data_IF_370258228098
#
_entry.id   IF_370258228098
#
_cell.length_a   1.000
_cell.length_b   1.000
_cell.length_c   1.000
_cell.angle_alpha   90.00
_cell.angle_beta   90.00
_cell.angle_gamma   90.00
#
_symmetry.space_group_name_H-M   'P 1'
#
loop_
_entity.id
_entity.type
_entity.pdbx_description
1 polymer ?
#
# COMPACT_ATOMS: atom_id res chain seq x y z
N UNK A 1 -4.17 -7.99 12.27
CA UNK A 1 -4.99 -6.72 10.89
C UNK A 1 -4.93 -6.99 9.60
N UNK A 2 -3.48 -7.76 8.66
CA UNK A 2 -3.39 -8.17 7.64
C UNK A 2 -3.88 -9.32 7.66
N UNK A 3 -4.69 -10.34 8.52
CA UNK A 3 -4.46 -11.57 8.21
C UNK A 3 -5.67 -11.73 7.31
N UNK A 4 -5.61 -12.88 6.18
CA UNK A 4 -6.69 -12.82 5.58
C UNK A 4 -6.81 -12.19 4.59
N UNK A 5 -6.28 -10.72 4.44
CA UNK A 5 -6.43 -9.64 3.69
C UNK A 5 -5.63 -9.69 2.53
N UNK A 6 -5.68 -9.40 1.51
CA UNK A 6 -5.12 -9.00 -0.15
C UNK A 6 -5.24 -7.80 -0.40
N UNK A 7 -4.07 -7.20 -1.08
CA UNK A 7 -3.67 -6.37 -1.56
C UNK A 7 -2.79 -5.77 -0.17
N UNK A 8 -2.28 -6.10 0.80
CA UNK A 8 -1.80 -5.60 2.33
C UNK A 8 -0.17 -5.74 2.20
N UNK A 9 0.62 -4.67 2.66
CA UNK A 9 1.69 -4.87 2.95
C UNK A 9 2.49 -4.87 4.18
N UNK A 10 3.66 -5.16 4.87
CA UNK A 10 4.54 -4.77 5.76
C UNK A 10 5.43 -4.69 5.28
N UNK A 11 6.02 -3.41 6.04
CA UNK A 11 7.31 -2.83 5.93
C UNK A 11 7.67 -3.06 7.15
N UNK A 12 8.88 -4.05 7.17
CA UNK A 12 9.47 -3.87 8.65
C UNK A 12 11.26 -3.91 8.44
N UNK A 13 11.09 -2.95 9.60
CA UNK A 13 12.57 -2.68 9.56
C UNK A 13 13.18 -3.15 11.17
N UNK A 14 14.74 -3.94 10.49
CA UNK A 14 15.05 -5.02 11.32
C UNK A 14 15.76 -4.58 12.25
N UNK A 15 16.86 -3.49 12.29
CA UNK A 15 18.28 -2.68 12.55
C UNK A 15 17.57 -1.65 13.74
N UNK A 16 17.78 -1.93 14.94
CA UNK A 16 17.38 -1.02 16.13
C UNK A 16 18.51 0.33 16.43
N UNK A 17 17.60 1.67 15.96
CA UNK A 17 17.87 2.90 16.02
C UNK A 17 17.46 3.99 15.87
N UNK A 18 17.96 5.15 16.45
CA UNK A 18 17.08 6.39 16.92
C UNK A 18 16.61 6.52 15.07
N UNK A 19 17.00 6.24 14.29
CA UNK A 19 17.43 7.20 12.81
C UNK A 19 16.80 6.01 12.24
N UNK A 20 17.25 4.40 12.19
CA UNK A 20 17.33 3.48 11.18
C UNK A 20 16.08 2.75 12.09
N UNK A 21 15.38 1.76 11.29
CA UNK A 21 15.00 0.21 12.27
C UNK A 21 13.48 0.98 13.33
N UNK A 22 13.39 2.30 12.76
CA UNK A 22 12.55 3.04 13.81
C UNK A 22 10.99 2.62 13.73
N UNK A 23 10.64 3.01 12.69
CA UNK A 23 8.98 2.51 12.48
C UNK A 23 8.85 1.25 11.33
N UNK A 24 7.71 0.77 11.72
CA UNK A 24 7.39 -0.38 11.25
C UNK A 24 5.83 -0.42 10.50
N UNK A 25 5.51 -0.77 9.41
CA UNK A 25 4.43 0.00 8.55
C UNK A 25 3.62 -1.18 8.05
N UNK A 26 2.24 -1.37 8.22
CA UNK A 26 1.06 -1.99 7.92
C UNK A 26 0.31 -1.20 6.91
N UNK A 27 0.16 -1.39 5.71
CA UNK A 27 -1.07 -0.85 4.82
C UNK A 27 -2.09 -1.71 4.21
N UNK A 28 -3.01 -1.59 4.70
CA UNK A 28 -4.93 -1.93 4.29
C UNK A 28 -5.83 -1.57 3.74
N UNK A 29 -6.48 -2.22 2.97
CA UNK A 29 -8.10 -1.65 2.51
C UNK A 29 -7.43 -0.83 1.36
N UNK A 30 -6.44 -1.05 0.14
CA UNK A 30 -6.49 0.07 -0.44
C UNK A 30 -7.83 0.30 -1.45
N UNK A 31 -7.64 1.71 -2.02
CA UNK A 31 -8.61 2.61 -2.47
C UNK A 31 -8.03 2.26 -3.93
N UNK A 32 -6.83 2.44 -4.23
CA UNK A 32 -6.03 2.22 -5.82
C UNK A 32 -4.88 1.04 -5.72
N UNK A 33 -5.02 0.51 -7.24
CA UNK A 33 -3.91 -0.30 -7.20
C UNK A 33 -3.39 0.34 -8.36
N UNK A 34 -2.22 0.26 -9.02
CA UNK A 34 -1.60 0.82 -9.89
C UNK A 34 0.03 0.05 -10.76
N UNK A 35 -0.69 -0.40 -11.93
CA UNK A 35 0.90 -1.46 -12.29
C UNK A 35 1.26 -0.96 -13.59
N UNK A 36 2.29 -1.25 -13.64
CA UNK A 36 2.83 -1.48 -15.47
C UNK A 36 3.35 -2.69 -15.53
N UNK A 37 2.53 -3.01 -16.65
CA UNK A 37 3.06 -4.26 -17.63
C UNK A 37 2.98 -4.08 -19.00
N UNK A 38 4.03 -4.67 -19.18
CA UNK A 38 4.39 -4.53 -20.63
C UNK A 38 4.54 -3.44 -21.45
N UNK A 39 5.47 -1.77 -20.57
CA UNK A 39 4.92 -0.79 -21.29
C UNK A 39 3.62 -0.23 -21.52
N UNK A 40 3.00 -0.40 -20.03
CA UNK A 40 1.16 -0.10 -19.99
C UNK A 40 1.08 0.08 -18.56
N UNK A 41 0.42 1.16 -18.40
CA UNK A 41 -0.49 1.20 -17.29
C UNK A 41 -1.39 1.01 -16.96
N UNK A 42 -2.17 0.41 -15.99
CA UNK A 42 -3.30 -0.29 -15.66
C UNK A 42 -3.83 0.71 -14.32
N UNK A 43 -4.78 0.76 -14.06
CA UNK A 43 -5.75 1.21 -12.87
C UNK A 43 -6.41 0.94 -12.04
N UNK A 44 -6.50 0.00 -11.01
CA UNK A 44 -7.80 -0.44 -10.40
C UNK A 44 -8.10 0.62 -9.22
N UNK A 45 -9.38 1.33 -9.12
CA UNK A 45 -10.10 2.06 -8.21
C UNK A 45 -11.37 1.13 -7.33
N UNK A 46 -11.05 -0.42 -7.51
CA UNK A 46 -12.11 -1.70 -6.92
C UNK A 46 -11.07 -2.33 -6.70
N UNK A 47 -9.93 -2.13 -5.38
CA UNK A 47 -9.24 -3.74 -5.29
C UNK A 47 -9.89 -4.72 -5.10
N UNK A 48 -11.13 -4.77 -4.33
CA UNK A 48 -11.85 -6.07 -3.85
C UNK A 48 -12.24 -7.15 -5.16
N UNK A 49 -11.95 -6.21 -6.54
CA UNK A 49 -12.34 -6.87 -7.89
C UNK A 49 -10.91 -7.40 -8.96
N UNK A 50 -10.58 -8.94 -9.18
CA UNK A 50 -9.32 -9.25 -10.29
C UNK A 50 -9.87 -8.32 -11.14
N UNK A 51 -10.97 -8.35 -11.82
CA UNK A 51 -10.92 -7.53 -13.12
C UNK A 51 -11.41 -6.18 -12.82
N UNK A 52 -10.58 -5.66 -11.83
CA UNK A 52 -10.84 -3.94 -11.59
C UNK A 52 -9.65 -3.15 -12.25
N UNK A 53 -8.51 -3.75 -13.14
CA UNK A 53 -7.77 -2.70 -13.76
C UNK A 53 -8.41 -2.72 -15.29
N UNK A 54 -8.25 -1.21 -15.36
CA UNK A 54 -8.70 -0.21 -16.56
C UNK A 54 -7.38 0.15 -17.06
N UNK A 55 -6.57 -0.15 -18.54
CA UNK A 55 -5.55 0.57 -19.27
C UNK A 55 -5.52 2.31 -19.14
N UNK A 56 -4.57 2.81 -18.50
CA UNK A 56 -4.75 4.07 -18.91
C UNK A 56 -4.29 5.05 -19.75
N UNK A 57 -4.33 5.54 -20.70
CA UNK A 57 -4.34 6.23 -21.69
C UNK A 57 -3.01 7.04 -21.55
N UNK A 58 -2.84 7.49 -20.73
CA UNK A 58 -0.81 7.88 -20.46
C UNK A 58 0.17 7.17 -20.19
N UNK A 59 1.38 7.04 -20.92
CA UNK A 59 2.10 6.48 -20.75
C UNK A 59 2.62 6.12 -19.12
N UNK A 60 3.10 5.34 -18.67
CA UNK A 60 3.46 4.81 -17.59
C UNK A 60 3.69 5.17 -16.45
N UNK A 61 5.08 6.27 -16.47
CA UNK A 61 5.20 7.50 -15.98
C UNK A 61 4.07 9.03 -15.72
N UNK A 62 3.87 9.04 -16.73
CA UNK A 62 2.69 10.49 -16.51
C UNK A 62 1.63 9.77 -15.97
N UNK A 63 1.07 8.53 -16.25
CA UNK A 63 0.32 7.63 -15.42
C UNK A 63 0.11 7.70 -13.56
N UNK A 64 1.88 7.66 -13.75
CA UNK A 64 2.14 7.54 -12.13
C UNK A 64 2.05 8.42 -11.54
N UNK A 65 2.52 9.61 -12.27
CA UNK A 65 2.62 11.15 -11.67
C UNK A 65 1.61 11.87 -11.52
N UNK A 66 0.17 11.18 -12.14
CA UNK A 66 -1.37 11.65 -12.39
C UNK A 66 -1.49 11.31 -10.40
N UNK A 67 -1.06 9.40 -10.68
CA UNK A 67 -1.80 8.84 -9.49
C UNK A 67 -0.84 9.35 -8.39
N UNK A 68 -0.06 9.98 -7.82
CA UNK A 68 0.76 10.49 -6.84
C UNK A 68 0.62 11.99 -6.74
N UNK A 69 -0.40 12.87 -8.00
CA UNK A 69 -0.69 14.03 -7.63
C UNK A 69 -2.12 13.78 -6.99
N UNK A 70 -2.92 13.07 -7.46
CA UNK A 70 -3.90 12.26 -6.76
C UNK A 70 -4.07 11.98 -5.33
N UNK A 71 -2.83 11.85 -5.06
CA UNK A 71 -2.14 11.02 -3.61
C UNK A 71 -1.60 12.01 -2.48
N UNK A 72 -0.99 12.87 -2.99
CA UNK A 72 -1.20 14.13 -1.94
C UNK A 72 -1.82 14.87 -1.26
N UNK A 73 -1.12 15.01 -0.14
CA UNK A 73 -2.32 15.33 0.94
C UNK A 73 -1.08 16.72 1.26
N UNK A 74 -1.91 17.75 1.08
CA UNK A 74 -1.33 19.62 1.91
C UNK A 74 -0.96 19.72 2.75
N UNK A 75 -1.66 19.25 4.19
CA UNK A 75 -0.53 19.30 4.82
C UNK A 75 -1.22 17.76 6.03
N UNK A 76 0.06 17.67 5.93
CA UNK A 76 0.15 16.01 6.90
C UNK A 76 0.76 16.09 9.26
N UNK A 77 0.28 17.92 9.30
CA UNK A 77 0.45 18.08 10.31
C UNK A 77 2.05 17.21 11.35
N UNK A 78 1.65 16.70 12.49
CA UNK A 78 2.09 16.05 13.14
C UNK A 78 2.34 14.37 12.99
N UNK A 79 1.73 14.43 12.32
CA UNK A 79 2.05 13.09 11.70
C UNK A 79 3.21 12.04 11.40
N UNK A 80 3.38 10.68 11.79
CA UNK A 80 4.39 9.88 11.13
C UNK A 80 5.04 9.81 10.23
N UNK A 81 6.12 9.90 9.28
CA UNK A 81 6.96 9.05 8.48
C UNK A 81 5.56 8.29 7.64
N UNK A 82 5.09 8.04 6.46
CA UNK A 82 4.47 7.04 5.30
C UNK A 82 2.92 7.39 6.19
N UNK A 83 2.36 8.36 6.71
CA UNK A 83 1.14 8.45 6.93
C UNK A 83 0.13 8.36 5.32
N UNK A 84 0.84 8.47 4.53
CA UNK A 84 0.30 8.89 3.22
C UNK A 84 1.38 8.29 2.10
N UNK A 85 0.64 8.12 0.94
CA UNK A 85 1.71 8.02 -0.06
C UNK A 85 0.81 6.75 -0.98
N UNK A 86 2.22 6.08 -1.67
CA UNK A 86 1.80 5.00 -2.85
C UNK A 86 2.73 4.33 -2.58
N UNK A 87 2.31 2.67 -2.50
CA UNK A 87 3.60 1.87 -1.71
C UNK A 87 3.76 0.14 -2.01
N UNK A 88 4.60 -0.12 -2.56
CA UNK A 88 4.82 -1.43 -3.67
C UNK A 88 6.25 -1.21 -4.07
N UNK A 89 6.25 -1.98 -5.43
CA UNK A 89 7.35 -2.16 -5.69
C UNK A 89 7.97 -1.55 -7.06
N UNK A 90 9.36 -1.28 -7.99
CA UNK A 90 9.36 -1.27 -8.73
C UNK A 90 10.52 -1.79 -9.32
N UNK A 91 9.91 -3.08 -10.29
CA UNK A 91 10.87 -3.99 -10.95
C UNK A 91 12.07 -3.29 -11.65
N UNK A 92 13.01 -4.07 -12.10
CA UNK A 92 14.11 -3.53 -12.35
C UNK A 92 14.01 -3.24 -13.73
N UNK A 93 12.92 -3.46 -14.91
CA UNK A 93 12.73 -3.44 -16.54
C UNK A 93 11.95 -2.01 -16.20
N UNK A 94 11.19 -1.35 -14.90
CA UNK A 94 10.86 -0.04 -14.96
C UNK A 94 12.02 1.07 -15.19
N UNK A 95 13.02 0.58 -15.67
CA UNK A 95 14.37 1.69 -16.53
C UNK A 95 14.47 1.71 -17.23
N UNK A 96 13.86 0.49 -18.36
CA UNK A 96 13.45 0.54 -19.87
C UNK A 96 11.86 2.16 -20.18
N UNK A 97 11.22 2.66 -19.10
CA UNK A 97 10.39 4.07 -19.20
C UNK A 97 11.02 4.63 -19.23
N UNK A 98 12.37 4.78 -19.26
CA UNK A 98 13.06 6.28 -18.82
C UNK A 98 14.72 6.03 -19.67
N UNK A 99 15.32 4.85 -20.44
CA UNK A 99 16.30 4.10 -20.77
C UNK A 99 15.85 3.79 -22.30
N UNK A 100 16.79 3.85 -23.17
CA UNK A 100 16.53 2.96 -23.78
C UNK A 100 17.59 1.85 -24.22
N UNK A 101 16.89 0.81 -23.29
CA UNK A 101 17.46 -0.35 -23.28
C UNK A 101 17.29 -1.22 -24.26
N UNK A 102 18.00 -2.37 -24.75
CA UNK A 102 17.41 -3.41 -25.87
C UNK A 102 16.56 -4.43 -24.44
N UNK A 103 15.27 -5.18 -25.18
CA UNK A 103 14.91 -6.17 -24.52
C UNK A 103 15.31 -7.21 -25.06
N UNK A 104 16.46 -8.02 -24.47
CA UNK A 104 16.77 -9.50 -25.26
C UNK A 104 16.47 -10.47 -24.07
N UNK A 105 15.91 -10.24 -23.08
CA UNK A 105 15.85 -11.66 -22.73
C UNK A 105 14.53 -12.09 -22.33
N UNK A 106 13.79 -12.91 -22.30
CA UNK A 106 12.70 -13.48 -22.00
C UNK A 106 12.51 -13.52 -20.72
N UNK A 107 11.38 -12.67 -20.21
CA UNK A 107 10.91 -12.97 -18.94
C UNK A 107 11.03 -13.91 -17.86
N UNK A 108 12.03 -14.39 -17.08
CA UNK A 108 11.38 -15.56 -16.22
C UNK A 108 10.75 -16.17 -15.31
N UNK A 109 9.84 -14.88 -14.84
CA UNK A 109 9.45 -14.65 -13.98
C UNK A 109 7.90 -13.76 -14.19
N UNK A 110 6.42 -14.23 -14.63
CA UNK A 110 5.31 -13.72 -14.80
C UNK A 110 4.90 -12.75 -13.78
N UNK A 111 5.27 -11.91 -13.84
CA UNK A 111 5.34 -10.96 -13.09
C UNK A 111 4.90 -9.26 -13.54
N UNK A 112 4.03 -8.65 -12.96
CA UNK A 112 4.29 -6.83 -13.51
C UNK A 112 5.65 -6.08 -13.01
N UNK A 113 5.85 -5.18 -14.34
CA UNK A 113 7.19 -4.54 -13.89
C UNK A 113 6.97 -3.56 -12.50
N UNK A 114 6.14 -3.23 -12.41
CA UNK A 114 5.74 -2.12 -11.37
C UNK A 114 3.91 -2.54 -10.71
N UNK A 115 4.11 -2.96 -9.16
CA UNK A 115 3.26 -2.88 -8.69
C UNK A 115 2.78 -1.66 -7.68
N UNK A 116 2.04 -1.08 -7.54
CA UNK A 116 1.76 0.01 -5.76
C UNK A 116 0.26 0.42 -5.74
N UNK A 117 0.34 0.15 -4.56
CA UNK A 117 -1.35 0.51 -3.99
C UNK A 117 -1.20 1.38 -3.13
N UNK A 118 -2.34 2.42 -2.65
CA UNK A 118 -2.60 3.36 -1.99
C UNK A 118 -3.61 2.90 -1.27
N UNK A 119 -2.78 1.94 0.17
CA UNK A 119 -3.97 2.56 1.68
C UNK A 119 -4.85 3.15 1.95
N UNK A 120 -5.85 2.97 2.58
CA UNK A 120 -6.91 3.64 2.78
C UNK A 120 -6.57 3.60 4.41
N UNK A 121 -5.99 2.41 5.04
CA UNK A 121 -5.60 2.30 6.07
C UNK A 121 -4.72 2.02 6.30
N UNK A 122 -3.82 3.14 6.69
CA UNK A 122 -2.24 2.85 7.49
C UNK A 122 -2.10 2.55 9.22
N UNK A 123 -1.40 1.39 9.19
CA UNK A 123 -0.64 1.37 10.97
C UNK A 123 0.47 1.69 11.08
N UNK A 124 0.99 2.51 11.93
CA UNK A 124 2.69 2.60 12.06
C UNK A 124 2.72 2.46 13.67
N UNK A 125 4.08 1.69 13.61
CA UNK A 125 4.54 1.35 14.58
C UNK A 125 6.16 2.32 15.33
N UNK A 126 5.87 3.04 15.94
CA UNK A 126 7.03 4.06 16.18
C UNK A 126 7.69 2.74 17.85
N UNK A 127 8.81 2.77 17.38
CA UNK A 127 9.40 1.88 18.44
C UNK A 127 10.38 2.27 19.33
N UNK A 128 10.39 3.45 18.95
CA UNK A 128 11.42 4.63 20.07
C UNK A 128 10.32 5.22 21.20
N UNK A 129 8.77 5.32 20.43
CA UNK A 129 8.09 6.14 21.63
C UNK A 129 6.96 4.88 22.47
N UNK A 130 7.62 3.63 21.78
CA UNK A 130 6.16 2.34 21.84
C UNK A 130 4.99 2.61 21.68
N UNK A 131 4.78 3.03 20.62
CA UNK A 131 2.99 3.95 20.16
C UNK A 131 2.91 2.99 18.58
N UNK A 132 1.57 2.94 18.31
CA UNK A 132 1.22 2.67 17.36
C UNK A 132 -0.03 3.95 16.86
N UNK A 133 0.58 4.45 15.61
CA UNK A 133 -1.02 5.53 15.13
C UNK A 133 -1.25 4.61 13.49
N UNK A 134 -2.70 4.61 14.32
CA UNK A 134 -3.76 4.53 13.03
C UNK A 134 -3.87 5.59 11.94
N UNK A 135 -3.87 5.57 10.89
CA UNK A 135 -4.41 6.66 9.81
C UNK A 135 -5.10 6.41 8.75
N UNK A 136 -6.14 7.02 9.00
CA UNK A 136 -7.32 6.69 7.35
C UNK A 136 -7.40 8.07 6.85
N UNK A 137 -7.24 8.27 5.53
CA UNK A 137 -7.43 9.04 5.00
C UNK A 137 -8.46 9.57 4.59
N UNK A 138 -9.32 10.54 4.28
CA UNK A 138 -10.43 10.96 3.68
C UNK A 138 -10.17 11.86 2.16
N UNK A 139 -10.69 11.24 1.29
CA UNK A 139 -10.55 11.95 -0.31
C UNK A 139 -12.15 12.78 -0.50
N UNK A 140 -11.69 14.03 -0.83
CA UNK A 140 -13.26 14.85 -0.88
C UNK A 140 -13.84 14.28 -2.17
N UNK A 141 -13.00 13.73 -3.19
CA UNK A 141 -13.83 13.53 -4.76
C UNK A 141 -14.14 12.35 -4.55
N UNK A 142 -14.32 11.44 -3.44
CA UNK A 142 -15.23 9.92 -3.38
C UNK A 142 -16.55 10.08 -2.50
N UNK A 143 -16.53 11.21 -2.15
CA UNK A 143 -17.93 11.63 -0.98
C UNK A 143 -18.58 12.89 -1.33
N UNK A 144 -20.07 12.97 -1.57
CA UNK A 144 -20.71 13.66 -1.65
C UNK A 144 -21.23 14.42 -0.41
N UNK A 145 -20.91 14.31 0.79
CA UNK A 145 -21.07 14.36 2.05
C UNK A 145 -20.02 13.94 2.80
N UNK A 146 -19.59 15.09 3.92
CA UNK A 146 -18.51 15.04 4.69
C UNK A 146 -18.59 14.43 6.02
N UNK A 147 -19.91 14.44 6.23
CA UNK A 147 -20.47 13.65 7.28
C UNK A 147 -19.80 12.45 7.42
N UNK A 148 -20.51 11.80 6.09
CA UNK A 148 -20.92 10.29 5.73
C UNK A 148 -18.71 9.98 5.45
N UNK A 149 -18.20 10.90 5.28
CA UNK A 149 -16.47 10.45 5.12
C UNK A 149 -15.97 10.17 6.27
N UNK A 150 -16.91 11.37 7.21
CA UNK A 150 -15.83 11.05 8.73
C UNK A 150 -16.72 9.89 9.32
N UNK A 151 -17.87 10.10 9.23
CA UNK A 151 -18.57 8.34 9.92
C UNK A 151 -17.30 7.01 9.56
N UNK A 152 -17.45 7.14 8.09
CA UNK A 152 -16.79 6.03 7.27
C UNK A 152 -15.39 5.87 7.75
N UNK A 153 -14.41 6.76 8.30
CA UNK A 153 -13.37 7.01 8.72
C UNK A 153 -13.22 6.59 10.23
N UNK A 154 -14.24 6.86 11.03
CA UNK A 154 -14.32 6.51 12.26
C UNK A 154 -14.74 5.01 12.43
N UNK A 155 -15.37 4.47 12.00
CA UNK A 155 -15.51 3.10 11.60
C UNK A 155 -14.46 2.11 11.47
N UNK A 156 -13.59 2.72 10.32
CA UNK A 156 -12.45 2.29 9.83
C UNK A 156 -11.41 1.89 11.02
N UNK A 157 -11.37 3.03 11.59
CA UNK A 157 -10.27 2.92 13.16
C UNK A 157 -10.49 2.20 13.84
N UNK A 158 -12.31 2.31 14.26
CA UNK A 158 -12.59 1.63 15.48
C UNK A 158 -12.41 0.12 15.21
N UNK A 159 -12.62 -0.45 13.78
CA UNK A 159 -12.72 -1.71 13.93
C UNK A 159 -10.83 -2.33 13.56
N UNK A 160 -10.46 -1.32 13.46
CA UNK A 160 -8.66 -1.71 13.69
C UNK A 160 -8.73 -1.59 14.55
N UNK A 161 -8.61 -0.84 15.65
CA UNK A 161 -8.89 -0.42 17.31
C UNK A 161 -9.16 -2.22 17.63
N UNK A 162 -10.40 -2.65 17.73
CA UNK A 162 -11.17 -3.71 17.93
C UNK A 162 -10.16 -5.01 17.64
N UNK A 163 -9.25 -4.91 16.32
CA UNK A 163 -8.89 -6.24 15.94
C UNK A 163 -7.23 -6.14 16.17
N UNK A 164 -6.70 -5.45 16.75
CA UNK A 164 -5.33 -4.75 17.84
C UNK A 164 -5.77 -5.77 19.30
N UNK A 165 -6.72 -5.42 19.59
CA UNK A 165 -7.47 -5.70 21.02
C UNK A 165 -7.61 -7.35 21.38
N UNK A 166 -8.25 -8.18 19.99
CA UNK A 166 -8.14 -9.73 19.79
C UNK A 166 -6.73 -10.32 20.00
N UNK A 167 -6.90 -11.41 21.31
CA UNK A 167 -5.87 -12.14 20.92
C UNK A 167 -5.45 -12.68 19.48
N UNK A 168 -4.12 -12.75 19.26
CA UNK A 168 -3.47 -13.37 18.25
C UNK A 168 -4.10 -15.08 17.85
N UNK A 169 -4.41 -15.11 16.90
CA UNK A 169 -5.00 -16.60 16.36
C UNK A 169 -4.01 -17.54 16.50
N UNK A 170 -4.10 -18.53 17.72
CA UNK A 170 -3.14 -19.77 17.88
C UNK A 170 -3.11 -20.52 15.94
N UNK A 171 -1.92 -19.94 15.72
CA UNK A 171 -1.37 -21.06 14.10
C UNK A 171 -0.51 -22.04 15.11
N UNK A 172 -1.35 -23.56 14.85
CA UNK A 172 -0.79 -24.41 15.23
C UNK A 172 0.46 -24.34 14.27
N UNK A 173 1.51 -24.25 14.60
CA UNK A 173 2.93 -25.01 13.98
C UNK A 173 2.87 -26.21 14.01
N UNK A 174 2.45 -26.92 12.53
CA UNK A 174 2.59 -28.18 12.53
C UNK A 174 4.11 -28.49 12.56
N UNK A 175 4.30 -29.43 13.32
CA UNK A 175 5.65 -29.94 13.39
C UNK A 175 6.32 -30.31 12.02
N UNK A 176 6.84 -29.88 12.04
CA UNK A 176 7.96 -29.91 10.65
C UNK A 176 8.66 -31.73 11.09
N UNK A 177 8.22 -32.50 10.51
CA UNK A 177 8.50 -33.62 10.85
C UNK A 177 9.98 -33.67 9.53
N UNK A 178 10.79 -33.65 10.60
CA UNK A 178 12.36 -33.26 9.46
C UNK A 178 12.11 -35.35 8.71
N UNK A 179 12.39 -35.52 7.45
CA UNK A 179 12.82 -36.31 6.88
C UNK A 179 14.25 -36.14 5.80
#
# INVERSE_FOLDING_TARGET
LADGQTNCFLLESVEGGEVRGRFSVIGLQPDLLWRCHDNRAEINRTPDRDDGFQQDSLPPLDSLRRVMAESQMDDTGDLPPMAAGLFGYFGYDMIRQIEAIPDQNTAAIAMDDSLLLRPSLIAIFDRLKDSITLVTQIRPTEWNNADAAWQDAQNRLDKAIESLDQPLPHTEVGDATAE
#
